data_IF_769237275663
#
_entry.id   IF_769237275663
#
_cell.length_a   1.000
_cell.length_b   1.000
_cell.length_c   1.000
_cell.angle_alpha   90.00
_cell.angle_beta   90.00
_cell.angle_gamma   90.00
#
_symmetry.space_group_name_H-M   'P 1'
#
loop_
_entity.id
_entity.type
_entity.pdbx_description
1 polymer ?
#
# COMPACT_ATOMS: atom_id res chain seq x y z
N UNK A 1 2.75 25.33 9.84
CA UNK A 1 3.13 24.50 8.29
C UNK A 1 4.26 24.26 8.23
N UNK A 2 4.85 23.39 9.05
CA UNK A 2 6.42 23.03 9.20
C UNK A 2 6.73 22.60 7.96
N UNK A 3 7.48 22.99 7.19
CA UNK A 3 8.04 22.43 5.79
C UNK A 3 8.19 21.02 5.83
N UNK A 4 7.91 20.21 5.39
CA UNK A 4 7.70 18.70 5.23
C UNK A 4 9.24 18.66 4.20
N UNK A 5 9.92 17.65 4.93
CA UNK A 5 11.24 17.59 3.74
C UNK A 5 10.64 16.52 2.90
N UNK A 6 10.74 17.43 1.66
CA UNK A 6 10.36 16.34 0.54
C UNK A 6 11.41 15.65 -0.50
N UNK A 7 11.61 15.10 -0.73
CA UNK A 7 12.66 14.39 -1.46
C UNK A 7 12.28 13.80 -3.02
N UNK A 8 12.45 14.76 -4.16
CA UNK A 8 11.40 14.62 -5.31
C UNK A 8 12.92 13.82 -5.87
N UNK A 9 12.55 12.80 -6.63
CA UNK A 9 13.32 12.74 -7.88
C UNK A 9 12.96 13.13 -9.02
N UNK A 10 13.83 14.11 -9.80
CA UNK A 10 12.82 14.29 -11.10
C UNK A 10 12.93 13.08 -12.12
N UNK A 11 11.91 13.23 -12.62
CA UNK A 11 11.64 12.02 -13.95
C UNK A 11 12.12 12.72 -15.06
N UNK A 12 12.60 12.13 -15.64
CA UNK A 12 12.64 12.63 -17.67
C UNK A 12 11.36 12.11 -17.71
N UNK A 13 10.75 12.74 -18.55
CA UNK A 13 9.73 12.67 -19.35
C UNK A 13 8.86 11.88 -19.10
N UNK A 14 8.51 11.94 -17.93
CA UNK A 14 6.88 10.92 -17.00
C UNK A 14 5.85 11.62 -17.52
N UNK A 15 5.74 12.86 -18.06
CA UNK A 15 4.16 13.65 -18.04
C UNK A 15 3.60 12.96 -19.29
N UNK A 16 4.43 12.18 -19.57
CA UNK A 16 3.28 10.98 -20.76
C UNK A 16 2.85 9.94 -21.05
N UNK A 17 3.73 9.33 -19.48
CA UNK A 17 3.07 7.93 -18.66
C UNK A 17 2.43 7.49 -18.04
N UNK A 18 1.47 6.70 -18.33
CA UNK A 18 0.77 5.81 -16.93
C UNK A 18 1.36 5.01 -16.08
N UNK A 19 1.55 5.27 -15.24
CA UNK A 19 2.55 4.78 -14.16
C UNK A 19 1.43 4.18 -12.35
N UNK A 20 2.40 3.12 -12.54
CA UNK A 20 1.83 2.50 -10.87
C UNK A 20 2.82 2.86 -9.79
N UNK A 21 2.00 3.39 -8.26
CA UNK A 21 2.41 3.64 -7.28
C UNK A 21 2.87 3.23 -6.40
N UNK A 22 3.73 2.58 -5.77
CA UNK A 22 3.52 2.03 -4.37
C UNK A 22 3.95 2.88 -4.04
N UNK A 23 2.94 2.52 -2.32
CA UNK A 23 3.48 3.64 -1.02
C UNK A 23 4.34 2.39 -0.06
N UNK A 24 5.19 2.41 0.77
CA UNK A 24 5.84 1.83 1.87
C UNK A 24 6.16 2.38 2.91
N UNK A 25 6.34 2.32 4.04
CA UNK A 25 6.99 2.85 5.16
C UNK A 25 8.49 2.28 5.08
N UNK A 26 9.47 3.39 5.16
CA UNK A 26 11.16 2.89 5.60
C UNK A 26 10.93 3.75 6.95
N UNK A 27 12.33 2.87 7.63
CA UNK A 27 12.45 3.62 8.88
C UNK A 27 14.08 3.73 9.02
N UNK A 28 14.18 4.65 10.18
CA UNK A 28 16.07 4.85 10.80
C UNK A 28 15.88 4.33 12.43
N UNK A 29 16.81 3.85 13.00
CA UNK A 29 16.78 3.11 14.00
C UNK A 29 17.15 4.77 14.87
N UNK A 30 16.85 5.09 15.71
CA UNK A 30 16.92 6.03 16.84
C UNK A 30 17.82 5.83 18.12
N UNK A 31 18.17 6.28 18.29
CA UNK A 31 19.00 5.53 20.19
C UNK A 31 19.05 7.14 21.39
N UNK A 32 18.53 7.87 20.78
CA UNK A 32 18.06 8.95 21.42
C UNK A 32 16.80 9.19 22.52
N UNK A 33 16.60 10.26 22.61
CA UNK A 33 15.42 10.55 23.76
C UNK A 33 14.33 10.15 22.55
N UNK A 34 13.71 9.45 23.18
CA UNK A 34 12.19 9.13 22.40
C UNK A 34 11.29 9.86 22.63
N UNK A 35 10.74 10.77 23.93
CA UNK A 35 9.73 12.08 23.95
C UNK A 35 9.79 13.16 22.93
N UNK A 36 9.86 12.39 21.95
CA UNK A 36 9.26 13.51 20.79
C UNK A 36 8.26 12.83 19.59
N UNK A 37 7.02 13.76 18.67
CA UNK A 37 6.74 12.85 17.90
C UNK A 37 6.81 12.41 17.27
N UNK A 38 8.13 12.54 16.39
CA UNK A 38 9.13 11.79 15.36
C UNK A 38 9.49 11.05 15.49
N UNK A 39 9.20 9.91 16.84
CA UNK A 39 9.95 8.76 17.41
C UNK A 39 9.07 7.86 17.83
N UNK A 40 8.45 6.96 16.70
CA UNK A 40 7.33 5.60 17.35
C UNK A 40 9.09 4.75 18.12
N UNK A 41 8.11 4.75 19.14
CA UNK A 41 8.81 3.01 20.22
C UNK A 41 8.71 1.75 19.33
N UNK A 42 9.89 1.40 20.02
CA UNK A 42 10.61 0.23 20.27
C UNK A 42 10.95 -0.54 20.81
N UNK A 43 10.95 -2.32 20.76
CA UNK A 43 11.05 -3.30 21.75
C UNK A 43 12.60 -2.95 22.63
N UNK A 44 13.39 -2.07 22.11
CA UNK A 44 14.67 -2.18 22.41
C UNK A 44 15.60 -2.63 21.76
N UNK A 45 15.53 -3.50 21.20
CA UNK A 45 16.28 -4.57 20.69
C UNK A 45 17.37 -4.13 19.91
N UNK A 46 19.04 -4.43 20.59
CA UNK A 46 20.26 -4.04 19.96
C UNK A 46 20.37 -2.31 20.02
N UNK A 47 19.69 -2.22 21.79
CA UNK A 47 20.05 -0.27 21.96
C UNK A 47 19.18 0.14 21.41
N UNK A 48 18.26 0.19 20.31
CA UNK A 48 17.61 0.83 19.63
C UNK A 48 16.10 1.28 20.41
N UNK A 49 16.27 3.04 20.69
CA UNK A 49 15.26 3.34 21.37
C UNK A 49 13.68 3.70 20.64
N UNK A 50 14.20 3.94 19.47
CA UNK A 50 12.96 4.14 18.64
C UNK A 50 13.22 4.01 17.80
N UNK A 51 12.59 4.43 16.36
CA UNK A 51 12.22 4.83 14.76
C UNK A 51 11.81 5.96 14.12
N UNK A 52 12.35 6.65 13.07
CA UNK A 52 11.78 7.35 12.41
C UNK A 52 11.13 6.83 11.24
N UNK A 53 9.78 7.24 10.94
CA UNK A 53 9.43 6.73 9.98
C UNK A 53 9.08 7.56 8.99
N UNK A 54 9.58 6.81 7.57
CA UNK A 54 8.97 8.00 6.15
C UNK A 54 8.16 7.35 5.59
N UNK A 55 6.97 7.82 4.79
CA UNK A 55 6.17 7.45 4.11
C UNK A 55 6.87 8.03 2.46
N UNK A 56 6.86 6.72 2.05
CA UNK A 56 7.76 6.80 0.60
C UNK A 56 6.66 6.19 -0.32
N UNK A 57 6.46 7.19 -1.56
CA UNK A 57 5.74 6.89 -2.86
C UNK A 57 6.98 6.46 -3.94
N UNK A 58 6.60 5.11 -4.93
CA UNK A 58 7.81 5.16 -5.56
C UNK A 58 7.05 4.86 -6.90
N UNK A 59 7.38 5.08 -7.86
CA UNK A 59 7.13 4.66 -9.12
C UNK A 59 7.25 2.91 -9.59
N UNK A 60 6.60 2.25 -10.01
CA UNK A 60 6.72 1.05 -10.33
C UNK A 60 6.66 0.40 -12.02
N UNK A 61 7.73 -0.06 -12.24
CA UNK A 61 7.45 -0.29 -13.77
C UNK A 61 8.42 -1.63 -14.21
N UNK A 62 7.78 -2.42 -14.49
CA UNK A 62 8.53 -3.81 -14.80
C UNK A 62 9.38 -4.27 -13.87
N UNK A 63 10.67 -4.31 -13.76
CA UNK A 63 11.62 -4.30 -13.31
C UNK A 63 12.16 -3.72 -12.11
N UNK A 64 11.58 -2.44 -11.97
CA UNK A 64 12.31 -1.30 -11.93
C UNK A 64 11.48 -0.28 -10.60
N UNK A 65 12.03 0.33 -9.74
CA UNK A 65 11.49 1.29 -8.51
C UNK A 65 12.00 2.15 -8.31
N UNK A 66 11.35 3.60 -8.66
CA UNK A 66 11.97 4.69 -8.57
C UNK A 66 10.96 5.56 -7.56
N UNK A 67 12.19 6.02 -6.29
CA UNK A 67 11.18 6.36 -5.19
C UNK A 67 10.96 7.86 -5.75
N UNK A 68 9.92 8.27 -5.60
CA UNK A 68 9.64 9.52 -6.23
C UNK A 68 9.61 10.94 -5.18
N UNK A 69 9.23 10.66 -4.04
CA UNK A 69 8.97 10.93 -3.06
C UNK A 69 8.58 10.06 -1.65
N UNK A 70 9.58 10.66 -0.69
CA UNK A 70 9.22 10.55 0.70
C UNK A 70 9.48 11.42 1.61
N UNK A 71 8.12 11.13 3.01
CA UNK A 71 7.60 12.43 3.64
C UNK A 71 8.17 11.89 4.96
N UNK A 72 8.78 12.57 6.17
CA UNK A 72 8.40 11.67 7.68
C UNK A 72 6.95 11.87 8.30
N UNK A 73 6.96 10.91 8.63
CA UNK A 73 5.96 10.38 9.69
C UNK A 73 5.35 10.22 10.81
N UNK A 74 5.22 11.25 11.12
CA UNK A 74 5.00 11.33 13.10
C UNK A 74 4.07 10.56 13.76
N UNK A 75 4.14 10.40 14.44
CA UNK A 75 2.67 10.16 15.63
C UNK A 75 1.31 10.86 15.49
N UNK A 76 1.94 11.90 15.31
CA UNK A 76 0.15 12.95 14.81
C UNK A 76 -0.31 12.93 13.57
N UNK A 77 0.51 12.71 12.51
CA UNK A 77 -0.09 12.55 11.36
C UNK A 77 -0.85 10.91 11.27
N UNK A 78 -1.87 10.97 10.72
CA UNK A 78 -2.88 10.11 9.69
C UNK A 78 -2.08 9.84 8.00
N UNK A 79 -2.12 8.55 8.11
CA UNK A 79 -1.18 7.66 7.23
C UNK A 79 -2.67 8.33 6.01
N UNK A 80 -3.74 8.20 6.17
CA UNK A 80 -4.31 8.23 4.59
C UNK A 80 -4.26 10.14 4.07
N UNK A 81 -4.05 11.15 5.33
CA UNK A 81 -3.48 12.61 4.81
C UNK A 81 -2.58 12.68 4.38
N UNK A 82 -1.17 11.61 4.97
CA UNK A 82 -0.09 11.79 4.31
C UNK A 82 -0.14 11.05 2.63
N UNK A 83 -1.24 10.05 3.01
CA UNK A 83 -1.32 9.49 1.18
C UNK A 83 -1.74 10.51 0.30
N UNK A 84 -2.73 11.18 0.96
CA UNK A 84 -3.62 12.48 0.12
C UNK A 84 -2.68 13.45 -0.55
N UNK A 85 -1.82 13.65 0.70
CA UNK A 85 -0.86 14.95 0.67
C UNK A 85 0.37 14.66 -0.42
N UNK A 86 0.49 13.37 -0.62
CA UNK A 86 1.72 12.94 -1.62
C UNK A 86 1.18 12.55 -3.14
N UNK A 87 -0.47 11.94 -2.96
CA UNK A 87 -1.00 12.24 -4.44
C UNK A 87 -1.28 13.27 -4.91
N UNK A 88 -1.55 14.55 -4.17
CA UNK A 88 -1.73 15.65 -4.51
C UNK A 88 -0.59 16.61 -5.42
N UNK A 89 0.65 16.20 -4.73
CA UNK A 89 1.92 16.43 -5.15
C UNK A 89 1.95 15.67 -6.66
N UNK A 90 1.96 14.05 -6.93
CA UNK A 90 2.25 13.28 -7.91
C UNK A 90 1.44 13.63 -8.88
N UNK A 91 -0.11 14.31 -9.02
CA UNK A 91 -0.96 14.53 -9.39
C UNK A 91 -0.48 15.62 -10.78
N UNK A 92 0.28 16.25 -10.29
CA UNK A 92 0.89 17.43 -10.93
C UNK A 92 2.00 16.80 -11.80
N UNK A 93 2.65 15.94 -11.60
CA UNK A 93 3.85 15.20 -12.32
C UNK A 93 3.43 14.51 -13.40
N UNK A 94 2.09 13.32 -13.45
CA UNK A 94 1.63 12.34 -14.20
C UNK A 94 0.46 12.73 -15.05
N UNK A 95 0.44 11.77 -16.22
CA UNK A 95 -0.73 12.01 -16.99
C UNK A 95 -2.15 11.64 -16.62
N UNK A 96 -1.16 10.53 -15.95
CA UNK A 96 -2.33 9.37 -15.48
C UNK A 96 -1.60 8.29 -14.25
N UNK A 97 -2.20 8.27 -13.10
CA UNK A 97 -1.82 7.22 -11.95
C UNK A 97 -2.71 5.70 -12.18
N UNK A 98 -2.30 4.78 -12.28
CA UNK A 98 -3.00 3.68 -12.99
C UNK A 98 -3.75 3.78 -12.41
N UNK A 99 -2.64 3.20 -10.98
CA UNK A 99 -2.85 1.97 -9.75
C UNK A 99 -1.87 2.58 -8.71
N UNK A 100 -2.37 2.30 -7.69
CA UNK A 100 -1.66 2.42 -6.19
C UNK A 100 -1.76 1.11 -5.33
N UNK A 101 -0.39 0.57 -5.55
CA UNK A 101 0.04 -0.79 -4.57
C UNK A 101 0.37 -0.66 -3.23
N UNK A 102 -0.33 -1.07 -2.46
CA UNK A 102 0.10 -1.12 -0.72
C UNK A 102 0.05 -2.75 -0.46
N UNK A 103 0.71 -2.53 0.68
CA UNK A 103 0.76 -3.06 1.50
C UNK A 103 -0.14 -3.83 3.11
N UNK A 104 0.11 -4.87 3.40
CA UNK A 104 -0.95 -5.09 4.52
C UNK A 104 -1.02 -4.24 5.74
N UNK A 105 0.22 -3.14 6.01
CA UNK A 105 -0.10 -2.48 6.91
C UNK A 105 -1.53 -0.90 6.68
N UNK A 106 -1.32 -1.07 5.73
CA UNK A 106 -2.50 0.57 4.95
C UNK A 106 -3.81 -0.52 4.91
N UNK A 107 -3.99 -1.63 5.28
CA UNK A 107 -5.29 -2.08 4.99
C UNK A 107 -5.84 -1.57 6.36
N UNK A 108 -6.70 -0.42 6.16
CA UNK A 108 -7.67 0.09 6.76
C UNK A 108 -8.97 0.81 5.98
N UNK A 109 -10.24 1.07 7.23
CA UNK A 109 -11.11 1.46 6.52
C UNK A 109 -11.04 3.02 5.91
N UNK A 110 -9.88 3.83 7.17
CA UNK A 110 -10.13 4.92 6.73
C UNK A 110 -9.35 4.76 5.37
N UNK A 111 -8.25 4.32 4.83
CA UNK A 111 -7.25 4.83 3.79
C UNK A 111 -8.60 3.88 2.66
N UNK A 112 -9.22 3.06 2.83
CA UNK A 112 -9.91 2.73 1.75
C UNK A 112 -10.75 3.59 1.21
N UNK A 113 -11.41 4.44 2.26
CA UNK A 113 -12.50 5.02 1.87
C UNK A 113 -11.40 6.34 1.27
N UNK A 114 -10.48 6.87 1.56
CA UNK A 114 -9.67 7.92 0.89
C UNK A 114 -9.65 7.53 -0.05
N UNK A 115 -8.81 6.48 -0.50
CA UNK A 115 -8.37 6.01 -1.72
C UNK A 115 -9.60 5.94 -2.96
N UNK A 116 -10.66 5.66 -2.59
CA UNK A 116 -11.92 5.17 -3.54
C UNK A 116 -12.39 6.89 -4.11
N UNK A 117 -11.87 7.51 -3.60
CA UNK A 117 -12.00 9.33 -4.35
C UNK A 117 -10.59 9.39 -4.92
N UNK A 118 -9.56 9.21 -5.28
CA UNK A 118 -8.45 9.45 -5.17
C UNK A 118 -7.90 8.91 -6.40
N UNK A 119 -7.72 7.23 -6.41
CA UNK A 119 -7.29 6.72 -7.90
C UNK A 119 -7.77 5.17 -7.21
N UNK A 120 -7.40 4.29 -8.23
CA UNK A 120 -7.61 2.65 -8.03
C UNK A 120 -5.94 2.27 -7.24
N UNK A 121 -6.86 1.36 -6.26
CA UNK A 121 -5.73 0.63 -5.36
C UNK A 121 -5.36 -0.86 -5.71
N UNK A 122 -5.16 -1.40 -5.08
CA UNK A 122 -4.71 -2.96 -3.98
C UNK A 122 -4.04 -2.89 -3.49
N UNK A 123 -4.86 -3.10 -1.98
CA UNK A 123 -4.12 -3.13 -0.51
C UNK A 123 -4.22 -4.61 -0.42
N UNK A 124 -3.07 -5.22 -0.01
CA UNK A 124 -3.15 -6.68 0.50
C UNK A 124 -3.34 -6.74 1.74
N UNK A 125 -4.48 -7.32 2.05
CA UNK A 125 -5.11 -7.67 2.93
C UNK A 125 -4.83 -8.88 4.17
N UNK A 126 -4.92 -8.21 5.35
CA UNK A 126 -4.32 -9.81 6.61
C UNK A 126 -5.16 -10.81 6.60
N UNK A 127 -5.02 -11.57 6.73
CA UNK A 127 -5.63 -12.96 6.50
C UNK A 127 -6.23 -13.08 8.26
N UNK A 128 -7.71 -12.72 8.34
CA UNK A 128 -8.46 -12.43 9.32
C UNK A 128 -9.38 -13.72 9.43
N UNK A 129 -9.72 -14.58 10.57
CA UNK A 129 -11.03 -15.32 10.34
C UNK A 129 -11.71 -15.71 9.33
N UNK A 130 -12.47 -14.20 8.43
CA UNK A 130 -13.17 -14.49 7.55
C UNK A 130 -12.78 -14.49 6.05
N UNK A 131 -11.20 -13.92 5.86
CA UNK A 131 -10.79 -13.82 4.97
C UNK A 131 -10.38 -15.69 4.91
N UNK A 132 -9.71 -15.90 6.16
CA UNK A 132 -9.04 -17.35 6.14
C UNK A 132 -10.13 -18.25 5.39
N UNK A 133 -11.64 -18.23 6.25
CA UNK A 133 -12.36 -19.02 5.82
C UNK A 133 -13.21 -19.00 4.37
N UNK A 134 -12.87 -17.65 3.91
CA UNK A 134 -12.95 -17.53 2.66
C UNK A 134 -11.93 -18.46 1.42
N UNK A 135 -11.24 -18.46 2.09
CA UNK A 135 -10.19 -19.22 1.32
C UNK A 135 -9.54 -20.37 1.36
N UNK A 136 -10.17 -21.29 2.60
CA UNK A 136 -10.35 -22.69 2.76
C UNK A 136 -11.22 -22.87 1.95
N UNK A 137 -12.47 -22.12 1.61
CA UNK A 137 -13.65 -22.79 1.28
C UNK A 137 -13.66 -22.77 -0.53
N UNK A 138 -12.21 -22.54 -1.29
CA UNK A 138 -11.90 -22.18 -2.71
C UNK A 138 -11.09 -23.47 -3.36
N UNK A 139 -11.63 -23.28 -4.12
CA UNK A 139 -10.60 -24.63 -4.63
C UNK A 139 -8.71 -24.07 -5.32
N UNK A 140 -8.47 -25.32 -5.73
CA UNK A 140 -6.33 -24.74 -5.90
C UNK A 140 -6.65 -24.00 -7.40
N UNK A 141 -5.98 -22.63 -7.52
CA UNK A 141 -5.89 -22.07 -8.76
C UNK A 141 -7.29 -21.18 -8.77
N UNK A 142 -8.29 -20.96 -7.77
CA UNK A 142 -9.95 -20.26 -8.13
C UNK A 142 -8.88 -19.15 -7.75
N UNK A 143 -9.36 -18.28 -8.04
CA UNK A 143 -9.82 -16.35 -9.03
C UNK A 143 -11.30 -16.13 -8.02
N UNK A 144 -11.15 -15.47 -7.37
CA UNK A 144 -12.67 -14.35 -7.00
C UNK A 144 -13.13 -13.24 -6.47
N UNK A 145 -13.98 -12.80 -7.14
CA UNK A 145 -14.28 -11.02 -6.40
C UNK A 145 -15.49 -11.33 -5.83
N UNK A 146 -15.51 -10.62 -4.24
CA UNK A 146 -16.55 -10.72 -3.52
C UNK A 146 -16.53 -8.67 -3.16
N UNK A 147 -17.88 -8.36 -3.22
CA UNK A 147 -18.05 -6.97 -2.68
C UNK A 147 -17.86 -7.46 -1.30
N UNK A 148 -17.38 -6.44 -0.53
CA UNK A 148 -17.44 -5.99 0.75
C UNK A 148 -17.80 -4.91 1.17
N UNK A 149 -19.03 -5.03 2.21
CA UNK A 149 -19.08 -3.51 2.26
C UNK A 149 -18.95 -3.67 4.45
N UNK A 150 -17.80 -2.62 4.22
CA UNK A 150 -17.91 -2.33 5.67
C UNK A 150 -18.70 -1.55 6.55
N UNK A 151 -19.25 -1.84 7.03
CA UNK A 151 -20.22 -0.76 8.33
C UNK A 151 -18.95 -0.24 9.33
N UNK A 152 -18.88 0.88 8.46
CA UNK A 152 -18.42 2.22 9.46
C UNK A 152 -19.29 3.45 9.29
N UNK A 153 -19.64 3.71 10.52
CA UNK A 153 -20.36 5.67 10.50
C UNK A 153 -19.27 6.47 10.70
N UNK A 154 -19.16 6.52 10.06
CA UNK A 154 -18.47 8.10 9.77
C UNK A 154 -18.86 8.98 8.86
N UNK A 155 -20.30 9.41 9.39
CA UNK A 155 -21.56 10.38 9.10
C UNK A 155 -22.55 9.66 7.90
N UNK A 156 -22.51 8.55 9.02
CA UNK A 156 -23.34 7.51 8.14
C UNK A 156 -23.74 6.60 6.81
N UNK A 157 -22.22 6.90 6.48
CA UNK A 157 -22.14 5.97 5.16
C UNK A 157 -21.23 4.62 5.11
N UNK A 158 -22.25 4.03 4.69
CA UNK A 158 -21.68 2.39 4.10
C UNK A 158 -20.28 2.32 3.50
N UNK A 159 -19.04 2.27 3.61
CA UNK A 159 -17.98 2.04 3.10
C UNK A 159 -17.50 0.92 2.18
N UNK A 160 -17.52 0.91 1.24
CA UNK A 160 -17.61 -0.31 -0.04
C UNK A 160 -16.39 -0.19 -0.62
N UNK A 161 -15.78 -1.79 -0.51
CA UNK A 161 -14.41 -2.65 -1.62
C UNK A 161 -14.58 -3.58 -1.77
N UNK A 162 -14.02 -4.29 -3.48
CA UNK A 162 -14.10 -5.33 -3.19
C UNK A 162 -12.91 -6.40 -3.08
N UNK A 163 -13.02 -7.83 -2.31
CA UNK A 163 -11.82 -7.98 -2.01
C UNK A 163 -12.09 -9.58 -2.60
N UNK A 164 -10.63 -8.78 -3.30
CA UNK A 164 -9.90 -10.25 -4.28
C UNK A 164 -9.20 -11.74 -3.73
N UNK A 165 -9.95 -12.73 -4.16
CA UNK A 165 -9.43 -14.01 -3.24
C UNK A 165 -8.55 -14.73 -4.35
N UNK A 166 -7.34 -15.33 -4.16
CA UNK A 166 -6.76 -16.07 -4.79
C UNK A 166 -5.81 -17.14 -4.14
N UNK A 167 -6.47 -18.83 -4.45
CA UNK A 167 -6.13 -20.01 -3.57
C UNK A 167 -5.09 -20.27 -4.59
N UNK A 168 -3.92 -20.40 -3.61
CA UNK A 168 -3.02 -21.60 -3.69
C UNK A 168 -2.25 -20.80 -5.57
N UNK A 169 -2.06 -19.56 -5.29
CA UNK A 169 -1.09 -19.11 -6.41
C UNK A 169 0.37 -19.68 -6.77
N UNK A 170 1.12 -20.35 -6.96
CA UNK A 170 2.59 -20.63 -7.14
C UNK A 170 3.05 -19.23 -7.51
N UNK A 171 4.26 -19.58 -6.83
CA UNK A 171 5.19 -18.46 -6.83
C UNK A 171 6.63 -18.95 -7.22
N UNK A 172 7.22 -18.95 -8.25
CA UNK A 172 8.01 -19.46 -9.17
C UNK A 172 9.41 -18.78 -8.25
N UNK A 173 9.85 -17.80 -7.20
CA UNK A 173 11.06 -17.77 -6.85
C UNK A 173 11.23 -18.38 -5.63
N UNK A 174 10.08 -17.94 -5.03
CA UNK A 174 10.25 -19.30 -3.49
C UNK A 174 9.94 -20.94 -3.97
N UNK A 175 9.34 -21.32 -4.84
CA UNK A 175 8.99 -22.48 -5.40
C UNK A 175 7.74 -22.88 -4.49
N UNK A 176 7.07 -21.80 -3.65
CA UNK A 176 5.74 -22.01 -2.62
C UNK A 176 4.53 -21.67 -3.31
N UNK A 177 3.31 -22.71 -2.46
CA UNK A 177 2.12 -21.64 -3.25
C UNK A 177 1.70 -20.50 -1.87
N UNK A 178 0.59 -19.53 -2.38
CA UNK A 178 0.41 -18.96 -1.42
C UNK A 178 -0.65 -18.18 -1.54
N UNK A 179 -1.86 -17.91 -0.62
CA UNK A 179 -3.08 -17.82 -0.52
C UNK A 179 -2.95 -15.98 -0.81
N UNK A 180 -3.71 -15.01 -1.43
CA UNK A 180 -3.57 -14.02 -1.15
C UNK A 180 -4.97 -13.37 -1.45
N UNK A 181 -4.96 -12.50 -1.09
CA UNK A 181 -6.43 -11.45 -0.36
C UNK A 181 -6.07 -10.01 -0.81
N UNK A 182 -6.73 -9.32 -1.41
CA UNK A 182 -6.90 -7.83 -2.10
C UNK A 182 -7.43 -7.06 -1.99
N UNK A 183 -7.84 -5.78 -0.86
CA UNK A 183 -9.02 -5.14 -1.17
C UNK A 183 -8.72 -3.79 -2.01
N UNK A 184 -9.67 -3.91 -2.82
CA UNK A 184 -9.72 -3.08 -4.42
C UNK A 184 -10.65 -2.51 -4.53
N UNK A 185 -11.13 -1.05 -4.95
CA UNK A 185 -12.41 -0.46 -5.86
C UNK A 185 -12.84 -1.04 -7.08
N UNK A 186 -11.81 -1.91 -7.97
CA UNK A 186 -12.35 -2.28 -9.41
C UNK A 186 -12.95 -3.56 -9.29
N UNK A 187 -13.83 -3.12 -9.86
CA UNK A 187 -14.89 -3.88 -9.91
C UNK A 187 -14.92 -5.55 -10.79
N UNK A 188 -14.02 -5.09 -12.07
CA UNK A 188 -13.78 -5.76 -12.97
C UNK A 188 -12.53 -5.82 -13.16
N UNK A 189 -11.64 -7.03 -13.03
CA UNK A 189 -10.49 -7.06 -12.62
C UNK A 189 -9.44 -8.49 -13.20
N UNK A 190 -9.06 -8.11 -14.46
CA UNK A 190 -8.26 -9.30 -14.62
C UNK A 190 -6.84 -9.84 -13.36
N UNK A 191 -7.53 -10.55 -12.89
CA UNK A 191 -6.51 -11.30 -11.36
C UNK A 191 -5.31 -11.78 -11.77
N UNK A 192 -4.91 -12.36 -13.08
CA UNK A 192 -3.49 -12.77 -13.55
C UNK A 192 -2.78 -11.54 -13.54
N UNK A 193 -3.00 -10.38 -14.40
CA UNK A 193 -2.56 -9.06 -14.82
C UNK A 193 -2.12 -8.13 -13.27
N UNK A 194 -3.23 -8.30 -12.35
CA UNK A 194 -3.56 -7.44 -10.80
C UNK A 194 -2.05 -8.41 -10.25
N UNK A 195 -1.84 -9.70 -10.22
CA UNK A 195 -0.85 -10.82 -9.55
C UNK A 195 0.42 -10.15 -10.44
N UNK A 196 0.83 -10.14 -11.37
CA UNK A 196 1.51 -9.92 -11.88
C UNK A 196 2.15 -8.58 -11.40
N UNK A 197 1.38 -7.17 -11.48
CA UNK A 197 1.60 -6.08 -11.06
C UNK A 197 2.17 -5.85 -9.62
N UNK A 198 1.74 -6.52 -8.67
CA UNK A 198 1.46 -6.75 -7.08
C UNK A 198 2.52 -7.65 -6.98
N UNK A 199 3.47 -8.57 -7.98
CA UNK A 199 4.54 -9.07 -7.54
C UNK A 199 5.46 -8.43 -7.93
N UNK A 200 5.56 -7.43 -8.99
CA UNK A 200 7.03 -6.78 -9.05
C UNK A 200 7.24 -6.20 -7.56
N UNK A 201 5.77 -5.26 -7.06
CA UNK A 201 6.17 -4.69 -5.82
C UNK A 201 6.61 -5.54 -4.77
N UNK A 202 6.44 -6.88 -4.76
CA UNK A 202 6.49 -7.69 -3.43
C UNK A 202 8.37 -8.01 -3.87
N UNK A 203 8.70 -7.88 -5.58
CA UNK A 203 9.76 -8.91 -5.38
C UNK A 203 11.20 -7.91 -5.10
N UNK A 204 10.81 -6.56 -5.24
CA UNK A 204 12.08 -5.31 -4.70
C UNK A 204 11.93 -5.14 -3.54
N UNK A 205 11.33 -5.72 -2.48
CA UNK A 205 11.58 -5.97 -1.11
C UNK A 205 12.16 -7.06 -0.64
N UNK A 206 12.04 -8.26 -1.44
CA UNK A 206 12.86 -9.45 -1.21
C UNK A 206 14.16 -10.24 -1.61
N UNK A 207 14.64 -8.85 -2.31
CA UNK A 207 16.01 -9.17 -3.59
C UNK A 207 17.26 -9.33 -2.37
#
# INVERSE_FOLDING_TARGET
>A
MFSRIIALSKPFNFQEKNVMIAFDYTYWDFYGDTNSPWIRGWTGENGIKGKFYFLTASMVKSDFRLPLISIPSTVLDTTAGEIISIMNILKGYFKNIDLLLLDRWFYSKEIIMSLNSISNYLIFVRKDSGIKRELESMEMGEKKIKLHEFSMYRDGKRITAYIAFLKKIFDHKTEEYYDWAFATNLKEVNLDEIIGKYKIRWRIENM
#
